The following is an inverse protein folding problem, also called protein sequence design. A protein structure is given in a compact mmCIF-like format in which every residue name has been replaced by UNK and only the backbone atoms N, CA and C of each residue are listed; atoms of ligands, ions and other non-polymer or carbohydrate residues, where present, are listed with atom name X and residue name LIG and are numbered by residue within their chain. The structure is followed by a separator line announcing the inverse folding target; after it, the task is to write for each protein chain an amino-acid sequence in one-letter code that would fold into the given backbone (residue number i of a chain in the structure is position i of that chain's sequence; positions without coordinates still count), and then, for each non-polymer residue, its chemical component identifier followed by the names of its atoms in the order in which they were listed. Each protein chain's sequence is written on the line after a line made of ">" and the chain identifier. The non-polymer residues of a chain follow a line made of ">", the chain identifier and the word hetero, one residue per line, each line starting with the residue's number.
data_IF_275225441694
#
_entry.id   IF_275225441694
#
_cell.length_a   1.000
_cell.length_b   1.000
_cell.length_c   1.000
_cell.angle_alpha   90.00
_cell.angle_beta   90.00
_cell.angle_gamma   90.00
#
_symmetry.space_group_name_H-M   'P 1'
#
loop_
_entity.id
_entity.type
_entity.pdbx_description
1 polymer ?
#
# COMPACT_ATOMS: atom_id res chain seq x y z
N UNK A 1 -38.56 -25.43 -0.87
CA UNK A 1 -38.89 -25.18 0.10
C UNK A 1 -37.97 -25.66 1.48
N UNK A 2 -37.30 -25.86 1.57
CA UNK A 2 -36.29 -26.16 2.56
C UNK A 2 -35.52 -25.10 3.69
N UNK A 3 -35.93 -24.87 4.83
CA UNK A 3 -35.23 -23.70 6.02
C UNK A 3 -34.12 -24.22 6.84
N UNK A 4 -33.79 -23.39 6.35
CA UNK A 4 -31.82 -23.44 7.39
C UNK A 4 -32.58 -23.15 8.86
N UNK A 5 -31.09 -23.77 9.45
CA UNK A 5 -30.74 -23.47 10.91
C UNK A 5 -29.09 -22.79 11.02
N UNK A 6 -28.56 -22.21 10.23
CA UNK A 6 -28.12 -21.09 10.97
C UNK A 6 -27.00 -21.47 12.33
N UNK A 7 -26.20 -22.24 12.84
CA UNK A 7 -25.45 -22.50 13.90
C UNK A 7 -24.53 -20.99 14.50
N UNK A 8 -25.17 -20.87 15.13
CA UNK A 8 -24.60 -19.09 15.53
C UNK A 8 -23.95 -19.68 16.38
N UNK A 9 -22.08 -19.63 16.68
CA UNK A 9 -21.34 -20.03 17.66
C UNK A 9 -20.42 -18.44 18.00
N UNK A 10 -21.38 -18.12 19.12
CA UNK A 10 -21.59 -17.01 19.97
C UNK A 10 -19.82 -17.00 20.57
N UNK A 11 -19.03 -16.94 20.10
CA UNK A 11 -17.83 -16.57 21.27
C UNK A 11 -17.63 -15.09 22.03
N UNK A 12 -17.44 -16.12 23.63
CA UNK A 12 -17.87 -14.77 24.38
C UNK A 12 -16.36 -13.79 24.73
N UNK A 13 -16.76 -12.80 24.77
CA UNK A 13 -15.74 -11.67 25.13
C UNK A 13 -15.31 -11.69 26.31
N UNK A 14 -14.56 -12.06 27.02
CA UNK A 14 -13.69 -11.72 28.41
C UNK A 14 -13.83 -10.05 28.83
N UNK A 15 -14.24 -9.41 29.02
CA UNK A 15 -14.03 -8.18 29.63
C UNK A 15 -13.06 -8.34 30.78
N UNK A 16 -11.55 -8.16 30.58
CA UNK A 16 -10.62 -7.77 31.56
C UNK A 16 -10.54 -6.55 32.04
N UNK A 17 -11.78 -6.20 33.20
CA UNK A 17 -11.06 -4.80 34.31
C UNK A 17 -9.95 -4.77 34.34
N UNK A 18 -8.78 -4.24 34.11
CA UNK A 18 -7.66 -3.96 34.66
C UNK A 18 -7.56 -2.41 35.59
N UNK A 19 -7.03 -2.86 37.06
CA UNK A 19 -7.04 -1.53 37.96
C UNK A 19 -6.01 -0.48 37.43
N UNK A 20 -6.16 0.58 37.50
CA UNK A 20 -5.54 1.82 37.46
C UNK A 20 -5.01 2.14 38.89
N UNK A 21 -3.65 1.77 39.38
CA UNK A 21 -3.08 2.56 40.77
C UNK A 21 -2.22 3.38 40.30
N UNK A 22 -2.81 5.06 40.94
CA UNK A 22 -2.50 5.85 41.33
C UNK A 22 -1.74 6.39 42.26
N UNK A 23 -0.47 6.16 42.22
CA UNK A 23 0.88 6.61 43.59
C UNK A 23 1.43 7.81 42.81
N UNK A 24 0.89 8.97 44.35
CA UNK A 24 1.48 10.31 43.25
C UNK A 24 2.67 10.26 44.45
N UNK A 25 3.76 10.81 43.74
CA UNK A 25 4.79 11.65 44.71
C UNK A 25 4.66 13.35 44.07
N UNK A 26 5.02 13.63 45.83
CA UNK A 26 5.26 15.21 45.95
C UNK A 26 6.21 15.43 46.47
N UNK A 27 6.63 16.50 46.30
CA UNK A 27 8.38 17.17 46.66
C UNK A 27 8.91 17.53 45.69
N UNK A 28 9.79 18.91 45.84
CA UNK A 28 9.83 19.74 46.64
C UNK A 28 10.11 21.11 46.44
N UNK A 29 9.61 22.01 46.39
CA UNK A 29 9.27 23.18 46.85
C UNK A 29 10.88 23.91 47.09
N UNK A 30 11.83 25.10 45.99
CA UNK A 30 13.29 25.40 46.54
C UNK A 30 13.32 26.54 45.30
N UNK A 31 12.43 28.20 45.42
CA UNK A 31 12.93 29.02 45.11
C UNK A 31 14.61 29.50 45.76
N UNK A 32 15.02 30.43 44.92
CA UNK A 32 15.49 31.80 45.07
C UNK A 32 15.88 32.70 43.82
N UNK A 33 15.32 33.73 44.32
CA UNK A 33 15.39 35.30 43.33
C UNK A 33 16.59 35.16 43.10
N UNK A 34 17.29 35.86 41.84
CA UNK A 34 18.69 36.50 41.27
C UNK A 34 17.93 37.27 40.52
N UNK A 35 18.15 38.85 40.90
CA UNK A 35 17.84 40.14 40.08
C UNK A 35 19.48 40.49 39.38
N UNK A 36 19.28 40.19 38.30
CA UNK A 36 20.48 40.70 36.82
C UNK A 36 19.67 41.15 35.46
N UNK A 37 19.70 42.55 36.00
CA UNK A 37 19.38 43.39 34.64
C UNK A 37 20.77 43.37 33.77
N UNK A 38 20.95 43.82 32.85
CA UNK A 38 22.03 43.83 31.51
C UNK A 38 22.17 43.49 30.41
N UNK A 39 21.19 43.86 29.44
CA UNK A 39 21.74 44.83 28.18
C UNK A 39 22.56 43.43 27.19
N UNK A 40 21.33 43.24 26.13
CA UNK A 40 21.99 43.04 24.08
C UNK A 40 21.94 41.68 23.35
N UNK A 41 20.99 41.71 23.07
CA UNK A 41 21.25 40.93 21.50
C UNK A 41 20.96 40.03 20.89
N UNK A 42 20.51 39.84 19.70
CA UNK A 42 19.74 39.00 18.81
C UNK A 42 19.56 37.61 19.34
N UNK A 43 18.24 37.36 18.30
CA UNK A 43 18.44 35.94 17.70
C UNK A 43 19.10 34.73 17.94
N UNK A 44 18.08 33.89 18.44
CA UNK A 44 17.62 32.98 17.80
C UNK A 44 16.55 32.22 18.82
N UNK A 45 15.22 32.73 18.02
CA UNK A 45 13.58 31.28 18.63
C UNK A 45 14.56 30.62 18.25
N UNK A 46 14.99 29.44 18.58
CA UNK A 46 14.83 28.35 18.40
C UNK A 46 13.75 28.00 19.13
N UNK A 47 12.29 27.41 18.44
CA UNK A 47 11.59 26.37 18.39
C UNK A 47 12.55 25.20 18.27
N UNK A 48 12.17 25.00 20.00
CA UNK A 48 12.53 23.80 19.72
C UNK A 48 11.43 22.95 19.78
N UNK A 49 11.06 22.22 18.15
CA UNK A 49 10.36 21.66 18.03
C UNK A 49 10.31 20.21 18.66
N UNK A 50 9.34 19.84 19.19
CA UNK A 50 9.71 18.29 20.37
C UNK A 50 9.64 17.22 19.01
N UNK A 51 10.91 17.02 19.06
CA UNK A 51 11.23 15.35 18.34
C UNK A 51 10.47 14.84 19.04
N UNK A 52 9.30 14.39 19.19
CA UNK A 52 8.41 12.92 19.95
C UNK A 52 8.08 12.34 18.62
N UNK A 53 8.44 11.71 17.58
CA UNK A 53 8.43 11.16 16.28
C UNK A 53 9.25 9.78 16.17
N UNK A 54 9.97 10.08 16.89
CA UNK A 54 11.27 8.77 16.24
C UNK A 54 10.63 7.14 16.35
N UNK A 55 9.40 7.16 15.72
CA UNK A 55 9.11 5.26 16.19
C UNK A 55 7.79 5.30 14.65
N UNK A 56 8.38 6.04 13.74
CA UNK A 56 7.56 6.36 12.08
C UNK A 56 9.17 5.60 12.00
N UNK A 57 8.42 4.20 11.00
CA UNK A 57 8.63 3.65 10.28
C UNK A 57 8.67 4.43 8.41
N UNK A 58 10.29 4.50 8.12
CA UNK A 58 10.26 5.26 6.60
C UNK A 58 9.73 4.39 5.97
N UNK A 59 8.98 5.03 4.60
CA UNK A 59 8.38 3.80 3.71
C UNK A 59 8.51 5.10 1.85
N UNK A 60 9.33 4.19 1.68
CA UNK A 60 9.26 4.73 0.59
C UNK A 60 8.31 4.67 -0.56
N UNK A 61 8.22 2.83 -0.81
CA UNK A 61 6.99 2.51 -1.79
C UNK A 61 6.29 1.53 -0.71
N UNK A 62 4.99 1.31 -0.82
CA UNK A 62 4.15 0.11 -0.61
C UNK A 62 3.38 -0.15 -1.59
N UNK A 63 3.32 -1.88 -2.34
CA UNK A 63 3.14 -2.38 -3.26
C UNK A 63 1.60 -2.65 -2.33
N UNK A 64 0.49 -3.34 -2.80
CA UNK A 64 -0.48 -4.34 -2.52
C UNK A 64 -0.12 -5.93 -3.53
N UNK A 65 0.02 -6.80 -2.96
CA UNK A 65 0.05 -7.78 -3.95
C UNK A 65 -1.35 -8.78 -3.39
N UNK A 66 -1.51 -9.34 -4.87
CA UNK A 66 -2.78 -10.56 -4.68
C UNK A 66 -1.82 -11.58 -4.66
N UNK A 67 -1.86 -12.21 -3.26
CA UNK A 67 -1.40 -13.91 -3.48
C UNK A 67 -1.59 -15.03 -3.90
N UNK A 68 -2.97 -14.94 -4.44
CA UNK A 68 -3.56 -16.24 -5.24
C UNK A 68 -3.28 -16.27 -6.73
N UNK A 69 -2.39 -14.71 -6.85
CA UNK A 69 -2.25 -14.70 -8.78
C UNK A 69 -0.89 -13.70 -8.25
N UNK A 70 0.00 -15.17 -8.16
CA UNK A 70 1.36 -15.09 -8.16
C UNK A 70 2.23 -13.71 -7.77
N UNK A 71 1.44 -12.92 -6.57
CA UNK A 71 2.02 -12.11 -6.22
C UNK A 71 2.09 -10.48 -7.08
N UNK A 72 1.06 -10.55 -8.31
CA UNK A 72 1.09 -9.44 -8.43
C UNK A 72 0.20 -7.95 -7.88
N UNK A 73 0.85 -6.84 -8.35
CA UNK A 73 0.68 -5.82 -7.96
C UNK A 73 -1.19 -5.05 -8.38
N UNK A 74 -1.69 -5.25 -7.17
CA UNK A 74 -3.18 -4.68 -7.64
C UNK A 74 -3.03 -3.14 -7.51
N UNK A 75 -2.16 -2.27 -6.36
CA UNK A 75 -2.12 -1.12 -6.08
C UNK A 75 -1.01 -0.25 -6.06
N UNK A 76 -0.52 0.87 -5.58
CA UNK A 76 0.75 1.16 -4.94
C UNK A 76 0.65 2.38 -4.02
N UNK A 77 1.31 2.41 -3.03
CA UNK A 77 1.61 3.98 -2.60
C UNK A 77 2.77 4.62 -3.40
N UNK A 78 3.06 5.77 -3.89
CA UNK A 78 4.46 6.36 -4.24
C UNK A 78 4.39 7.95 -3.47
N UNK A 79 5.08 8.37 -2.22
CA UNK A 79 4.78 10.09 -2.30
C UNK A 79 3.25 9.78 -1.11
N UNK A 80 2.23 10.72 -2.13
CA UNK A 80 0.98 10.82 -0.78
C UNK A 80 -0.01 10.53 -1.22
N UNK A 81 -0.42 9.44 -2.03
CA UNK A 81 -1.16 8.57 -2.37
C UNK A 81 -1.22 7.38 -3.21
N UNK A 82 -2.39 6.50 -3.24
CA UNK A 82 -2.33 5.47 -4.32
C UNK A 82 -2.58 5.67 -5.37
N UNK A 83 -1.68 5.10 -6.33
CA UNK A 83 -1.74 4.50 -7.70
C UNK A 83 -2.60 3.38 -7.69
N UNK A 84 -3.20 3.17 -9.22
CA UNK A 84 -4.25 2.34 -8.96
C UNK A 84 -5.16 1.97 -8.09
N UNK A 85 -6.19 0.52 -8.37
CA UNK A 85 -7.47 0.75 -7.78
C UNK A 85 -8.61 0.46 -8.24
N UNK A 86 -9.68 0.15 -8.02
CA UNK A 86 -9.65 -0.18 -6.37
C UNK A 86 -9.54 -1.91 -6.71
N UNK A 87 -9.59 -1.80 -5.03
CA UNK A 87 -9.23 -3.83 -4.77
C UNK A 87 -10.38 -4.44 -4.84
N UNK A 88 -10.70 -5.06 -5.69
CA UNK A 88 -12.28 -6.03 -5.87
C UNK A 88 -11.87 -7.32 -4.84
N UNK A 89 -12.79 -7.43 -3.99
CA UNK A 89 -13.79 -8.65 -3.27
C UNK A 89 -14.97 -9.48 -3.72
N UNK A 90 -15.10 -10.51 -3.66
CA UNK A 90 -15.79 -11.40 -3.95
C UNK A 90 -16.86 -10.96 -3.00
N UNK A 91 -18.17 -10.68 -3.37
CA UNK A 91 -19.46 -11.20 -2.13
C UNK A 91 -19.37 -13.02 -1.54
N UNK A 92 -19.32 -12.94 -0.46
CA UNK A 92 -19.49 -14.14 0.40
C UNK A 92 -18.10 -14.94 0.06
N UNK A 93 -16.94 -14.41 -0.58
CA UNK A 93 -15.54 -14.85 -0.30
C UNK A 93 -14.62 -13.83 -0.41
N UNK A 94 -13.18 -14.00 -0.52
CA UNK A 94 -12.15 -13.43 0.59
C UNK A 94 -11.02 -13.36 -0.60
N UNK A 95 -10.45 -12.42 -0.28
CA UNK A 95 -9.07 -11.88 -1.62
C UNK A 95 -8.11 -12.38 -0.26
N UNK A 96 -6.96 -13.00 -0.58
CA UNK A 96 -5.92 -13.10 0.44
C UNK A 96 -4.54 -11.71 -0.26
N UNK A 97 -4.60 -10.96 0.72
CA UNK A 97 -3.12 -9.60 -0.21
C UNK A 97 -1.99 -9.85 0.69
N UNK A 98 -1.08 -9.32 0.28
CA UNK A 98 0.36 -8.87 1.35
C UNK A 98 0.58 -7.91 0.82
N UNK A 99 1.92 -7.45 1.44
CA UNK A 99 2.54 -6.51 0.94
C UNK A 99 3.95 -6.24 0.37
N UNK A 100 4.32 -5.65 -0.50
CA UNK A 100 6.16 -5.18 -0.43
C UNK A 100 6.33 -4.34 -0.18
N UNK A 101 6.88 -3.99 0.58
CA UNK A 101 7.20 -2.52 1.32
C UNK A 101 8.56 -2.03 1.24
N UNK A 102 9.33 -0.77 1.04
CA UNK A 102 10.73 -0.31 0.48
C UNK A 102 11.17 1.19 1.50
N UNK A 103 12.44 0.87 1.98
CA UNK A 103 12.68 1.82 2.96
C UNK A 103 13.36 3.10 1.86
N UNK A 104 13.52 3.96 2.63
CA UNK A 104 14.33 5.23 1.75
C UNK A 104 15.68 5.04 1.14
N UNK A 105 16.20 3.91 1.45
CA UNK A 105 17.47 3.40 1.34
C UNK A 105 17.46 2.55 -0.06
N UNK A 106 16.12 2.24 -0.30
CA UNK A 106 15.65 1.32 -1.80
C UNK A 106 15.87 -0.54 -0.99
N UNK A 107 15.78 -0.59 0.53
CA UNK A 107 16.15 -1.91 0.97
C UNK A 107 13.95 -2.87 1.39
N UNK A 108 13.97 -3.68 0.73
CA UNK A 108 12.67 -4.24 1.02
C UNK A 108 12.78 -4.72 2.84
N UNK A 109 11.47 -4.50 2.94
CA UNK A 109 11.41 -4.45 4.80
C UNK A 109 10.31 -5.70 4.65
N UNK A 110 10.94 -6.92 5.31
CA UNK A 110 10.43 -8.10 5.60
C UNK A 110 9.04 -8.21 6.34
N UNK A 111 8.23 -8.49 5.92
CA UNK A 111 6.86 -8.89 6.96
C UNK A 111 6.38 -10.51 7.26
N UNK A 112 6.02 -10.21 8.80
CA UNK A 112 5.95 -11.43 9.18
C UNK A 112 7.28 -11.93 10.55
N UNK A 113 8.10 -11.07 10.33
CA UNK A 113 9.27 -11.17 11.64
C UNK A 113 9.18 -10.37 12.70
N UNK A 114 7.98 -9.76 13.28
CA UNK A 114 7.78 -8.64 14.34
C UNK A 114 7.11 -7.74 13.24
N UNK A 115 7.14 -7.43 12.34
CA UNK A 115 6.19 -6.42 11.76
C UNK A 115 5.22 -6.82 11.01
N UNK A 116 3.93 -6.48 11.58
CA UNK A 116 2.56 -7.53 11.04
C UNK A 116 2.12 -6.12 9.88
N UNK A 117 1.16 -6.71 9.02
CA UNK A 117 0.64 -6.38 8.02
C UNK A 117 -0.80 -6.12 8.38
N UNK A 118 -1.67 -4.86 8.94
CA UNK A 118 -2.88 -4.44 9.37
C UNK A 118 -3.87 -3.75 8.62
N UNK A 119 -4.74 -3.63 8.59
CA UNK A 119 -5.44 -2.92 8.28
C UNK A 119 -6.97 -2.39 8.41
N UNK A 120 -7.52 -0.84 8.30
CA UNK A 120 -8.97 -0.43 8.66
C UNK A 120 -9.61 -0.22 7.78
N UNK A 121 -11.01 -0.76 7.84
CA UNK A 121 -12.36 -0.10 7.30
C UNK A 121 -12.39 1.32 8.02
N UNK A 122 -12.58 1.98 6.62
CA UNK A 122 -13.48 3.57 6.56
C UNK A 122 -14.79 3.34 6.06
N UNK A 123 -15.60 3.66 6.87
CA UNK A 123 -16.60 3.71 6.50
C UNK A 123 -18.13 2.66 6.57
N UNK A 124 -18.62 1.52 5.40
CA UNK A 124 -19.77 1.34 5.23
C UNK A 124 -20.30 -0.11 6.18
N UNK A 125 -18.49 -1.15 6.54
CA UNK A 125 -18.98 -2.60 7.55
C UNK A 125 -19.03 -3.21 6.94
N UNK A 126 -18.71 -3.32 5.52
CA UNK A 126 -19.29 -4.51 4.35
C UNK A 126 -18.25 -5.57 4.37
N UNK A 127 -17.13 -4.91 5.32
CA UNK A 127 -15.49 -5.72 5.01
C UNK A 127 -15.82 -6.84 6.21
N UNK A 128 -14.64 -7.69 6.29
CA UNK A 128 -14.30 -8.69 7.47
C UNK A 128 -12.83 -8.88 7.38
N UNK A 129 -11.66 -8.21 7.97
CA UNK A 129 -10.34 -8.24 7.89
C UNK A 129 -10.02 -9.31 8.79
N UNK A 130 -9.04 -10.31 8.54
CA UNK A 130 -8.04 -11.15 9.40
C UNK A 130 -6.87 -10.90 8.94
N UNK A 131 -5.91 -10.45 9.74
CA UNK A 131 -4.54 -10.76 9.51
C UNK A 131 -3.83 -11.53 10.05
N UNK A 132 -2.61 -12.04 9.24
CA UNK A 132 -1.80 -13.18 9.58
C UNK A 132 -0.53 -13.31 10.04
N UNK A 133 0.41 -12.09 10.04
CA UNK A 133 1.11 -11.00 9.93
C UNK A 133 1.67 -10.80 9.03
N UNK A 134 2.12 -11.59 7.82
CA UNK A 134 2.61 -10.67 6.86
C UNK A 134 1.28 -10.42 5.78
N UNK A 135 0.28 -10.63 5.66
CA UNK A 135 -0.67 -10.77 4.60
C UNK A 135 -2.31 -10.51 5.45
N UNK A 136 -2.87 -10.00 4.71
CA UNK A 136 -4.29 -10.21 5.18
C UNK A 136 -5.47 -11.02 4.25
N UNK A 137 -6.41 -11.79 4.75
CA UNK A 137 -7.24 -11.96 4.27
C UNK A 137 -8.77 -11.24 4.35
N UNK A 138 -9.28 -10.80 3.29
CA UNK A 138 -10.39 -9.84 3.21
C UNK A 138 -11.77 -10.22 2.69
N UNK A 139 -12.57 -10.40 3.45
CA UNK A 139 -13.93 -10.85 3.14
C UNK A 139 -14.97 -9.90 2.61
N UNK A 140 -15.76 -9.65 1.81
CA UNK A 140 -16.40 -9.55 0.99
C UNK A 140 -17.65 -9.67 1.22
N UNK A 141 -18.83 -9.06 2.49
CA UNK A 141 -20.08 -9.76 3.64
C UNK A 141 -21.22 -9.18 3.30
N UNK A 142 -21.33 -7.92 2.16
CA UNK A 142 -22.62 -7.05 1.20
C UNK A 142 -21.68 -6.57 0.06
N UNK A 143 -22.55 -6.48 -0.96
CA UNK A 143 -22.21 -5.65 -2.56
C UNK A 143 -22.00 -4.36 -1.94
N UNK A 144 -21.00 -3.73 -2.52
CA UNK A 144 -20.80 -2.22 -1.96
C UNK A 144 -19.09 -1.76 -2.64
N UNK A 145 -19.09 0.07 -1.56
CA UNK A 145 -17.82 0.43 -1.60
C UNK A 145 -17.35 0.46 -0.38
N UNK A 146 -16.23 0.58 -0.23
CA UNK A 146 -15.36 0.98 0.70
C UNK A 146 -14.08 1.87 1.01
N UNK A 147 -13.44 1.75 1.86
CA UNK A 147 -12.33 2.71 1.61
C UNK A 147 -11.60 1.57 2.95
N UNK A 148 -10.18 1.53 2.66
CA UNK A 148 -9.13 0.61 3.47
C UNK A 148 -7.82 1.64 3.72
N UNK A 149 -7.46 1.73 5.00
CA UNK A 149 -6.11 1.75 5.38
C UNK A 149 -5.57 0.98 5.84
N UNK A 150 -4.23 0.81 5.01
CA UNK A 150 -3.55 -0.21 5.69
C UNK A 150 -2.27 -0.22 6.63
N UNK A 151 -1.54 -0.58 7.78
CA UNK A 151 -0.98 -0.01 8.79
C UNK A 151 0.23 -1.56 8.83
N UNK A 152 1.33 -1.29 8.96
CA UNK A 152 2.54 -2.21 9.17
C UNK A 152 2.30 -1.81 10.89
N UNK A 153 2.97 -2.86 11.59
CA UNK A 153 2.10 -2.67 13.00
C UNK A 153 3.33 -3.88 13.91
N UNK A 154 4.69 -2.67 15.00
CA UNK A 154 5.38 -3.56 15.59
C UNK A 154 5.43 -3.32 17.03
N UNK A 155 5.37 -4.66 17.23
CA UNK A 155 5.19 -5.02 19.16
C UNK A 155 3.58 -4.44 19.19
N UNK A 156 2.42 -4.23 18.39
CA UNK A 156 1.26 -3.44 18.65
C UNK A 156 1.40 -2.02 18.48
N UNK A 157 2.00 -1.65 18.14
CA UNK A 157 2.52 -0.01 17.57
C UNK A 157 2.42 0.26 16.17
N UNK A 158 1.51 0.92 15.81
CA UNK A 158 1.36 1.44 14.25
C UNK A 158 3.18 2.05 13.78
N UNK A 159 3.58 1.42 12.98
CA UNK A 159 5.24 2.19 12.67
C UNK A 159 4.83 2.78 11.27
N UNK A 160 3.70 1.98 10.24
CA UNK A 160 3.67 3.04 9.49
C UNK A 160 1.93 3.00 9.16
N UNK A 161 1.42 4.09 8.16
CA UNK A 161 0.07 4.04 7.75
C UNK A 161 0.02 4.73 6.50
N UNK A 162 -0.42 3.91 5.31
CA UNK A 162 -0.87 4.41 4.20
C UNK A 162 -1.49 5.40 4.04
N UNK A 163 -1.52 6.45 3.06
CA UNK A 163 -2.31 7.77 3.29
C UNK A 163 -3.54 7.83 3.96
N UNK A 164 -3.36 8.85 4.91
CA UNK A 164 -4.94 8.85 5.64
C UNK A 164 -6.28 9.79 4.71
N UNK A 165 -5.26 10.59 3.77
CA UNK A 165 -6.42 11.41 3.11
C UNK A 165 -6.85 10.95 2.12
N UNK A 166 -6.28 9.77 1.46
CA UNK A 166 -6.51 9.15 0.08
C UNK A 166 -6.39 7.63 0.39
N UNK A 167 -7.41 6.72 1.28
CA UNK A 167 -7.45 5.66 1.50
C UNK A 167 -7.87 4.50 0.48
N UNK A 168 -7.43 3.62 0.51
CA UNK A 168 -7.79 2.79 -1.44
C UNK A 168 -9.10 2.01 -1.07
N UNK A 169 -9.85 2.44 -1.89
CA UNK A 169 -11.22 2.36 -2.64
C UNK A 169 -11.11 0.95 -2.56
N UNK A 170 -12.41 0.03 -2.02
CA UNK A 170 -12.57 -1.57 -2.10
C UNK A 170 -13.77 -1.00 -2.74
N UNK A 171 -14.12 -2.33 -3.75
CA UNK A 171 -15.48 -2.91 -4.41
C UNK A 171 -15.91 -3.70 -4.19
N UNK A 172 -16.96 -4.20 -3.51
CA UNK A 172 -17.24 -5.64 -2.74
C UNK A 172 -18.75 -6.37 -4.48
N UNK A 173 -17.80 -6.97 -5.16
CA UNK A 173 -19.17 -7.44 -6.10
C UNK A 173 -18.33 -8.90 -6.91
N UNK A 174 -18.89 -8.68 -8.32
CA UNK A 174 -19.30 -9.69 -9.16
C UNK A 174 -17.77 -9.44 -10.04
N UNK A 175 -17.02 -8.12 -10.13
CA UNK A 175 -15.94 -6.94 -10.77
C UNK A 175 -14.61 -7.90 -11.09
N UNK A 176 -14.01 -7.65 -11.86
CA UNK A 176 -12.57 -8.63 -12.37
C UNK A 176 -11.29 -7.65 -11.46
N UNK A 177 -10.59 -8.32 -11.00
CA UNK A 177 -9.45 -7.28 -10.45
C UNK A 177 -8.53 -6.79 -11.67
N UNK A 178 -8.23 -5.68 -11.72
CA UNK A 178 -7.05 -5.15 -12.36
C UNK A 178 -6.11 -4.97 -11.73
N UNK A 179 -4.67 -5.73 -12.48
CA UNK A 179 -3.34 -5.41 -11.98
C UNK A 179 -2.90 -4.79 -12.50
N UNK A 180 -1.27 -4.31 -12.00
CA UNK A 180 -1.38 -3.55 -12.52
C UNK A 180 0.70 -4.04 -13.22
N UNK A 181 1.73 -4.08 -13.99
CA UNK A 181 2.86 -4.17 -14.32
C UNK A 181 4.00 -3.27 -13.95
N UNK A 182 4.43 -3.65 -12.60
CA UNK A 182 5.46 -2.53 -11.79
C UNK A 182 6.09 -2.34 -12.73
N UNK A 183 7.13 -2.92 -13.66
CA UNK A 183 7.93 -2.77 -14.89
C UNK A 183 7.57 -1.65 -16.13
N UNK A 184 5.97 -0.89 -15.92
CA UNK A 184 5.45 -0.10 -17.26
C UNK A 184 6.54 1.18 -16.85
N UNK A 185 7.53 1.35 -16.04
CA UNK A 185 8.35 2.52 -15.96
C UNK A 185 9.38 2.63 -16.74
N UNK A 186 8.81 2.97 -18.12
CA UNK A 186 9.96 4.20 -19.05
C UNK A 186 11.11 3.40 -19.16
N UNK A 187 10.87 2.38 -20.41
CA UNK A 187 11.38 2.45 -21.75
C UNK A 187 10.96 3.58 -22.40
N UNK A 188 11.33 4.46 -21.97
CA UNK A 188 11.52 5.58 -23.16
C UNK A 188 12.72 5.05 -24.05
N UNK A 189 13.02 4.27 -24.74
CA UNK A 189 13.66 4.59 -26.19
C UNK A 189 14.08 5.57 -26.30
N UNK A 190 15.08 6.13 -26.14
CA UNK A 190 15.59 7.61 -26.53
C UNK A 190 16.02 6.67 -28.11
N UNK A 191 15.10 6.64 -28.66
CA UNK A 191 15.22 6.78 -30.10
C UNK A 191 15.53 8.07 -30.88
N UNK A 192 16.78 8.13 -30.03
CA UNK A 192 17.67 9.53 -31.11
C UNK A 192 16.84 10.09 -32.66
N UNK A 193 16.38 11.17 -32.96
CA UNK A 193 15.70 11.36 -33.80
C UNK A 193 17.28 12.50 -34.53
N UNK A 194 18.11 11.10 -34.90
CA UNK A 194 19.18 11.57 -36.04
C UNK A 194 18.12 11.88 -37.26
N UNK A 195 17.79 12.82 -37.36
CA UNK A 195 17.52 13.33 -38.46
C UNK A 195 18.99 13.62 -39.54
N UNK A 196 18.81 12.63 -39.86
CA UNK A 196 19.78 12.43 -41.29
C UNK A 196 18.91 13.46 -42.39
N UNK A 197 18.52 14.65 -42.42
CA UNK A 197 18.71 15.14 -43.48
C UNK A 197 19.81 15.41 -44.79
N UNK A 198 19.01 15.38 -46.08
CA UNK A 198 19.88 14.93 -46.98
C UNK A 198 20.09 13.28 -47.52
N UNK A 199 19.35 13.01 -48.42
CA UNK A 199 19.92 12.36 -50.19
C UNK A 199 18.61 12.27 -51.01
N UNK A 200 18.65 12.91 -51.48
CA UNK A 200 17.99 12.81 -53.19
C UNK A 200 18.75 11.41 -53.46
N UNK A 201 17.75 10.69 -54.33
CA UNK A 201 18.21 10.00 -55.56
C UNK A 201 17.34 9.51 -55.97
N UNK A 202 16.86 9.45 -56.98
CA UNK A 202 16.07 8.92 -58.21
C UNK A 202 16.14 7.47 -58.28
N UNK A 203 15.43 6.90 -59.04
CA UNK A 203 15.36 5.81 -59.88
C UNK A 203 15.12 3.98 -59.33
N UNK A 204 14.32 3.31 -59.68
CA UNK A 204 13.06 3.76 -61.14
C UNK A 204 12.27 2.58 -61.41
N UNK A 205 11.21 2.34 -62.02
CA UNK A 205 10.06 1.00 -62.07
C UNK A 205 11.17 -0.32 -62.93
N UNK A 206 10.89 -1.20 -62.02
CA UNK A 206 11.44 -2.68 -62.72
C UNK A 206 10.58 -4.00 -61.91
N UNK A 207 9.46 -4.38 -62.16
CA UNK A 207 9.00 -5.19 -63.15
C UNK A 207 9.68 -6.24 -63.04
N UNK A 208 8.78 -7.66 -63.04
CA UNK A 208 9.30 -9.09 -63.17
C UNK A 208 10.09 -10.10 -62.26
N UNK A 209 9.41 -10.53 -61.45
CA UNK A 209 9.49 -12.11 -62.02
C UNK A 209 8.33 -12.98 -61.42
N UNK A 210 8.33 -14.08 -62.64
CA UNK A 210 7.08 -15.10 -62.62
C UNK A 210 8.09 -15.99 -62.26
N UNK A 211 6.93 -17.07 -62.11
CA UNK A 211 7.17 -18.48 -62.25
C UNK A 211 7.00 -19.23 -60.96
N UNK A 212 5.85 -20.00 -60.66
CA UNK A 212 6.17 -22.05 -60.31
C UNK A 212 7.28 -22.34 -59.96
N UNK A 213 6.99 -23.34 -58.87
CA UNK A 213 7.01 -24.69 -58.77
C UNK A 213 6.18 -25.47 -58.01
N UNK A 214 5.30 -26.51 -58.62
CA UNK A 214 4.31 -27.21 -57.92
C UNK A 214 5.89 -28.19 -57.21
N UNK A 215 5.20 -29.22 -56.46
CA UNK A 215 4.88 -30.48 -56.49
C UNK A 215 5.53 -31.12 -54.57
N UNK A 216 3.85 -31.86 -55.07
CA UNK A 216 4.08 -32.89 -54.62
C UNK A 216 5.08 -33.62 -52.81
N UNK A 217 4.37 -33.98 -51.75
CA UNK A 217 4.09 -35.94 -51.83
C UNK A 217 3.29 -36.33 -50.81
N UNK A 218 2.28 -36.80 -50.63
CA UNK A 218 1.30 -37.86 -50.12
C UNK A 218 2.48 -38.55 -48.73
N UNK A 219 1.46 -38.67 -47.77
CA UNK A 219 0.90 -39.94 -46.83
C UNK A 219 0.18 -39.36 -46.29
#
# INVERSE_FOLDING_TARGET
>A
MTVDPRSATRRKLLAASGSITLAGLAGCLGGDDDDGDDDNGDDDGGDDNGDDDDSHLHVEEFHLLDRDHDEDVIAYVHGDHWDHGPLMVPEGDYVSVGAYVEDDDGHEIELGDGLELEAEEDGNDILEIDSHGDHLHIEGTEEGFSDLIFHLVEDGEVVYETPDGHPLEVEVGDGEQEYTDPDDGHDHDDDDHDHDDDHDHDHDDDHDHDDDHDDDHDH
#
